data_IF_247009211881
#
_entry.id   IF_247009211881
#
_cell.length_a   1.000
_cell.length_b   1.000
_cell.length_c   1.000
_cell.angle_alpha   90.00
_cell.angle_beta   90.00
_cell.angle_gamma   90.00
#
_symmetry.space_group_name_H-M   'P 1'
#
loop_
_entity.id
_entity.type
_entity.pdbx_description
1 polymer ?
#
# COMPACT_ATOMS: atom_id res chain seq x y z
N UNK A 1 -2.27 13.49 -23.26
CA UNK A 1 -2.00 12.15 -23.83
C UNK A 1 -0.19 12.34 -24.20
N UNK A 2 0.27 11.27 -23.25
CA UNK A 2 1.46 11.09 -23.06
C UNK A 2 2.30 11.67 -24.65
N UNK A 3 3.01 12.29 -24.52
CA UNK A 3 3.79 12.65 -25.99
C UNK A 3 5.32 11.94 -25.70
N UNK A 4 6.13 11.90 -27.05
CA UNK A 4 7.43 11.21 -27.41
C UNK A 4 8.56 11.35 -25.82
N UNK A 5 8.26 13.07 -25.83
CA UNK A 5 9.43 13.73 -25.00
C UNK A 5 9.22 13.30 -23.17
N UNK A 6 7.74 12.91 -23.09
CA UNK A 6 7.67 12.45 -21.79
C UNK A 6 8.49 10.84 -21.30
N UNK A 7 8.61 9.95 -22.03
CA UNK A 7 9.47 9.05 -22.44
C UNK A 7 11.04 9.18 -22.07
N UNK A 8 11.78 9.90 -22.56
CA UNK A 8 13.26 10.46 -22.66
C UNK A 8 13.67 10.63 -21.18
N UNK A 9 12.40 11.77 -21.13
CA UNK A 9 12.80 12.32 -19.11
C UNK A 9 13.08 10.74 -18.19
N UNK A 10 14.38 10.96 -18.21
CA UNK A 10 15.09 10.14 -16.95
C UNK A 10 14.56 10.76 -15.48
N UNK A 11 13.55 11.03 -15.18
CA UNK A 11 13.00 11.58 -13.91
C UNK A 11 13.18 10.60 -12.72
N UNK A 12 14.21 10.34 -11.91
CA UNK A 12 14.41 9.13 -11.05
C UNK A 12 13.25 9.02 -10.19
N UNK A 13 12.56 7.77 -10.21
CA UNK A 13 11.41 7.25 -9.47
C UNK A 13 12.39 6.78 -7.72
N UNK A 14 11.18 7.82 -7.37
CA UNK A 14 11.44 8.02 -5.46
C UNK A 14 10.63 7.60 -4.67
N UNK A 15 9.21 6.56 -5.10
CA UNK A 15 8.12 6.43 -5.14
C UNK A 15 8.88 5.18 -3.45
N UNK A 16 8.65 5.23 -2.47
CA UNK A 16 8.71 4.29 -1.06
C UNK A 16 7.20 3.18 -0.97
N UNK A 17 6.59 3.76 -1.50
CA UNK A 17 5.16 2.62 -1.49
C UNK A 17 6.10 0.77 -2.15
N UNK A 18 5.92 0.13 -0.79
CA UNK A 18 6.16 -1.20 -0.85
C UNK A 18 5.22 -2.41 -1.22
N UNK A 19 3.76 -1.93 -0.91
CA UNK A 19 2.74 -2.49 -1.51
C UNK A 19 1.67 -1.56 -1.69
N UNK A 20 0.67 -2.23 -2.37
CA UNK A 20 -1.12 -1.58 -2.60
C UNK A 20 -1.59 -2.31 -3.45
N UNK A 21 -2.91 -2.79 -2.61
CA UNK A 21 -3.67 -3.21 -3.14
C UNK A 21 -5.27 -2.70 -2.90
N UNK A 22 -6.58 -1.94 -3.72
CA UNK A 22 -7.48 -1.92 -3.63
C UNK A 22 -8.67 -2.58 -3.53
N UNK A 23 -8.38 -3.80 -3.29
CA UNK A 23 -9.39 -4.81 -3.54
C UNK A 23 -9.34 -6.40 -2.28
N UNK A 24 -9.58 -5.79 -1.27
CA UNK A 24 -9.21 -6.47 -0.19
C UNK A 24 -10.60 -6.56 0.50
N UNK A 25 -11.50 -8.12 0.19
CA UNK A 25 -12.94 -7.86 1.00
C UNK A 25 -12.45 -9.30 2.21
N UNK A 26 -13.15 -8.66 3.48
CA UNK A 26 -12.73 -9.00 4.45
C UNK A 26 -14.87 -9.49 4.38
N UNK A 27 -14.11 -11.31 4.88
CA UNK A 27 -15.20 -11.47 5.66
C UNK A 27 -15.67 -11.53 6.80
N UNK A 28 -16.73 -11.81 7.73
CA UNK A 28 -17.30 -11.54 8.95
C UNK A 28 -16.76 -12.25 9.99
N UNK A 29 -16.05 -13.94 9.34
CA UNK A 29 -16.48 -15.04 10.03
C UNK A 29 -14.46 -15.31 9.77
N UNK A 30 -13.77 -14.87 9.19
CA UNK A 30 -12.40 -15.20 9.24
C UNK A 30 -11.21 -13.94 8.74
N UNK A 31 -10.55 -14.01 9.86
CA UNK A 31 -9.18 -13.21 9.67
C UNK A 31 -8.35 -12.88 8.17
N UNK A 32 -8.72 -12.30 7.10
CA UNK A 32 -7.91 -11.66 6.17
C UNK A 32 -6.55 -11.51 6.17
N UNK A 33 -5.96 -12.38 5.90
CA UNK A 33 -4.35 -12.55 5.74
C UNK A 33 -4.06 -11.62 4.44
N UNK A 34 -2.94 -10.43 4.97
CA UNK A 34 -2.32 -10.05 3.79
C UNK A 34 -0.50 -10.22 3.97
N UNK A 35 0.06 -10.73 2.67
CA UNK A 35 1.47 -10.87 3.00
C UNK A 35 1.93 -10.09 1.62
N UNK A 36 3.11 -9.43 1.74
CA UNK A 36 3.82 -8.67 1.14
C UNK A 36 5.18 -8.60 1.48
N UNK A 37 6.30 -8.46 0.68
CA UNK A 37 7.34 -8.24 0.99
C UNK A 37 8.17 -6.85 0.92
N UNK A 38 9.00 -6.83 2.19
CA UNK A 38 9.26 -5.67 2.50
C UNK A 38 10.99 -5.36 1.43
N UNK A 39 11.30 -3.66 1.32
CA UNK A 39 12.64 -3.64 0.81
C UNK A 39 13.65 -4.28 1.45
N UNK A 40 15.20 -4.14 0.73
CA UNK A 40 16.37 -4.15 1.59
C UNK A 40 16.98 -3.62 2.27
N UNK A 41 16.08 -2.38 2.96
CA UNK A 41 16.48 -1.39 3.51
C UNK A 41 16.03 -1.43 4.68
N UNK A 42 16.64 -0.99 6.10
CA UNK A 42 16.46 -1.42 7.37
C UNK A 42 16.13 -0.16 7.98
N UNK A 43 14.83 0.41 8.52
CA UNK A 43 13.76 1.56 8.95
C UNK A 43 12.91 1.13 9.47
N UNK A 44 12.12 2.18 9.77
CA UNK A 44 10.56 2.01 10.13
C UNK A 44 9.39 2.18 9.15
N UNK A 45 8.95 1.42 9.06
CA UNK A 45 7.66 1.36 7.95
C UNK A 45 6.66 1.61 8.41
N UNK A 46 5.31 1.85 7.48
CA UNK A 46 3.89 2.58 8.00
C UNK A 46 3.06 1.99 7.20
N UNK A 47 2.35 0.58 7.32
CA UNK A 47 0.94 0.50 6.85
C UNK A 47 -0.24 0.87 6.73
N UNK A 48 -0.91 1.40 6.10
CA UNK A 48 -2.18 2.34 6.12
C UNK A 48 -3.30 0.97 5.47
N UNK A 49 -4.06 1.11 6.10
CA UNK A 49 -5.34 0.39 6.00
C UNK A 49 -6.36 1.05 5.90
N UNK A 50 -8.04 1.48 4.87
CA UNK A 50 -8.48 2.56 4.52
C UNK A 50 -9.61 1.05 4.11
N UNK A 51 -10.71 1.66 4.25
CA UNK A 51 -11.71 0.73 3.62
C UNK A 51 -13.04 1.69 3.76
N UNK A 52 -14.52 0.84 3.44
CA UNK A 52 -15.57 1.05 4.02
C UNK A 52 -16.39 -0.49 4.28
N UNK A 53 -17.23 0.21 5.49
CA UNK A 53 -18.09 -1.43 5.52
C UNK A 53 -18.85 -1.61 4.95
N UNK A 54 -20.12 -2.97 5.15
CA UNK A 54 -21.17 -2.92 4.23
C UNK A 54 -22.10 -1.88 4.41
N UNK A 55 -22.21 -1.12 5.63
CA UNK A 55 -23.10 0.11 5.51
C UNK A 55 -22.69 1.40 5.22
N UNK A 56 -21.36 1.34 4.40
CA UNK A 56 -20.58 3.01 4.49
C UNK A 56 -19.98 3.69 4.63
N UNK A 57 -19.71 2.67 5.88
CA UNK A 57 -19.16 3.84 7.45
C UNK A 57 -17.56 3.63 7.17
N UNK A 58 -16.49 4.29 7.21
CA UNK A 58 -15.22 4.77 6.79
C UNK A 58 -14.33 3.78 7.47
N UNK A 59 -13.39 3.07 7.42
CA UNK A 59 -12.66 2.56 8.18
C UNK A 59 -11.04 3.22 8.23
N UNK A 60 -10.53 3.58 8.82
CA UNK A 60 -9.22 3.96 8.93
C UNK A 60 -8.03 3.37 10.09
N UNK A 61 -6.91 3.07 9.65
CA UNK A 61 -5.76 2.17 10.85
C UNK A 61 -4.92 2.21 10.34
N UNK A 62 -4.15 2.28 10.84
CA UNK A 62 -2.07 2.52 10.84
C UNK A 62 -1.33 1.64 11.76
N UNK A 63 -0.35 0.64 10.60
CA UNK A 63 -0.15 -0.26 11.40
C UNK A 63 1.93 0.33 11.68
N UNK A 64 2.56 0.42 12.32
CA UNK A 64 4.29 1.37 12.19
C UNK A 64 4.72 -0.91 12.64
N UNK A 65 5.84 -0.47 12.07
CA UNK A 65 6.74 -2.06 12.29
C UNK A 65 8.54 -1.53 11.49
N UNK A 66 9.10 -2.23 11.95
CA UNK A 66 10.49 -1.92 11.63
C UNK A 66 11.30 -3.19 11.40
N UNK A 67 12.40 -3.11 10.06
CA UNK A 67 12.99 -4.18 9.89
C UNK A 67 14.47 -3.80 10.45
N UNK A 68 15.22 -4.52 10.87
CA UNK A 68 16.31 -4.82 10.92
C UNK A 68 17.34 -5.43 10.47
#
# INVERSE_FOLDING_TARGET
YDTKETKASRIPDYRTLLYWSGNVQTNSNSSTNINFYTSDVKGNFVAFIQGLTNTGDPIKNSVHFSVQ
#
